data_IF_703082960891
#
_entry.id   IF_703082960891
#
_cell.length_a   1.000
_cell.length_b   1.000
_cell.length_c   1.000
_cell.angle_alpha   90.00
_cell.angle_beta   90.00
_cell.angle_gamma   90.00
#
_symmetry.space_group_name_H-M   'P 1'
#
loop_
_entity.id
_entity.type
_entity.pdbx_description
1 polymer ?
#
# COMPACT_ATOMS: atom_id res chain seq x y z
N UNK A 1 24.26 -8.09 -1.22
CA UNK A 1 23.30 -8.01 -2.50
C UNK A 1 21.84 -7.32 -1.79
N UNK A 2 22.11 -6.09 -2.20
CA UNK A 2 20.91 -5.29 -1.80
C UNK A 2 19.85 -5.12 -2.84
N UNK A 3 18.40 -5.07 -2.54
CA UNK A 3 17.54 -4.65 -3.25
C UNK A 3 17.81 -3.05 -3.43
N UNK A 4 17.17 -2.36 -5.00
CA UNK A 4 16.42 -3.34 -5.27
C UNK A 4 16.06 -3.82 -6.76
N UNK A 5 15.94 -5.09 -6.89
CA UNK A 5 16.58 -6.24 -7.74
C UNK A 5 16.83 -5.63 -9.03
N UNK A 6 15.85 -5.04 -9.68
CA UNK A 6 15.79 -4.86 -10.93
C UNK A 6 16.70 -3.62 -11.77
N UNK A 7 17.09 -2.96 -10.89
CA UNK A 7 18.26 -1.55 -11.13
C UNK A 7 19.32 -2.23 -10.65
N UNK A 8 19.45 -3.04 -9.85
CA UNK A 8 20.86 -3.99 -9.64
C UNK A 8 21.00 -4.96 -10.47
N UNK A 9 20.51 -5.23 -11.41
CA UNK A 9 20.53 -6.05 -12.61
C UNK A 9 20.73 -8.00 -12.06
N UNK A 10 19.70 -7.83 -11.05
CA UNK A 10 19.74 -9.41 -10.19
C UNK A 10 18.93 -9.80 -10.80
N UNK A 11 17.43 -9.23 -11.23
CA UNK A 11 16.72 -9.58 -12.33
C UNK A 11 16.44 -8.67 -13.34
N UNK A 12 16.04 -9.52 -14.75
CA UNK A 12 15.54 -8.82 -15.91
C UNK A 12 14.17 -7.57 -15.76
N UNK A 13 13.75 -7.45 -16.64
CA UNK A 13 12.98 -6.55 -16.71
C UNK A 13 11.64 -7.52 -16.55
N UNK A 14 11.82 -8.58 -17.86
CA UNK A 14 10.47 -9.08 -18.45
C UNK A 14 10.30 -10.27 -16.29
N UNK A 15 11.65 -10.61 -16.04
CA UNK A 15 10.79 -11.25 -14.67
C UNK A 15 10.20 -10.09 -13.26
N UNK A 16 10.92 -9.59 -13.81
CA UNK A 16 10.38 -7.97 -12.62
C UNK A 16 8.80 -7.91 -12.88
N UNK A 17 8.37 -7.83 -14.62
CA UNK A 17 7.04 -7.58 -14.12
C UNK A 17 6.01 -8.54 -14.21
N UNK A 18 6.66 -10.07 -14.07
CA UNK A 18 6.16 -11.83 -13.81
C UNK A 18 5.80 -11.50 -11.90
N UNK A 19 7.06 -10.86 -11.28
CA UNK A 19 6.85 -11.42 -10.06
C UNK A 19 6.49 -9.57 -9.31
N UNK A 20 5.97 -8.63 -10.37
CA UNK A 20 5.10 -7.51 -10.10
C UNK A 20 3.77 -8.38 -10.02
N UNK A 21 3.22 -8.79 -11.13
CA UNK A 21 2.00 -9.73 -11.42
C UNK A 21 1.28 -10.27 -10.28
N UNK A 22 2.36 -11.16 -9.78
CA UNK A 22 2.49 -12.45 -8.50
C UNK A 22 2.57 -12.00 -7.62
N UNK A 23 3.12 -10.68 -7.31
CA UNK A 23 2.88 -9.25 -5.80
C UNK A 23 1.36 -8.54 -6.18
N UNK A 24 1.07 -8.04 -7.19
CA UNK A 24 -0.70 -7.51 -7.31
C UNK A 24 -1.46 -8.50 -7.29
N UNK A 25 -1.65 -10.22 -7.84
CA UNK A 25 -2.68 -11.37 -7.24
C UNK A 25 -2.31 -11.51 -5.55
N UNK A 26 -1.10 -12.02 -5.15
CA UNK A 26 -1.10 -11.71 -3.72
C UNK A 26 -2.09 -10.82 -3.04
N UNK A 27 -1.71 -9.46 -3.24
CA UNK A 27 -2.26 -7.91 -3.11
C UNK A 27 -3.70 -8.61 -2.65
N UNK A 28 -4.19 -7.90 -4.09
CA UNK A 28 -5.68 -8.60 -4.14
C UNK A 28 -6.33 -10.15 -3.37
N UNK A 29 -6.03 -10.73 -3.51
CA UNK A 29 -6.44 -11.86 -2.61
C UNK A 29 -6.17 -11.47 -1.00
N UNK A 30 -5.35 -10.92 -0.61
CA UNK A 30 -5.59 -10.19 0.72
C UNK A 30 -6.41 -9.28 0.97
N UNK A 31 -6.27 -8.48 -0.11
CA UNK A 31 -7.87 -7.37 -0.02
C UNK A 31 -9.14 -8.27 -0.19
N UNK A 32 -9.15 -9.28 -0.91
CA UNK A 32 -10.40 -9.80 -0.79
C UNK A 32 -11.09 -10.85 0.38
N UNK A 33 -10.08 -11.20 0.97
CA UNK A 33 -9.86 -12.02 2.62
C UNK A 33 -10.14 -10.70 3.78
N UNK A 34 -9.48 -9.45 3.71
CA UNK A 34 -10.28 -8.51 4.32
C UNK A 34 -11.33 -8.43 4.43
N UNK A 35 -12.25 -8.64 3.60
CA UNK A 35 -13.08 -7.87 3.05
C UNK A 35 -13.60 -6.63 2.84
N UNK A 36 -12.68 -6.43 1.79
CA UNK A 36 -12.86 -4.91 0.75
C UNK A 36 -13.33 -5.04 -0.33
N UNK A 37 -13.55 -6.78 -0.81
CA UNK A 37 -14.46 -6.51 -1.98
C UNK A 37 -16.02 -6.03 -1.60
N UNK A 38 -16.14 -5.83 -0.22
CA UNK A 38 -17.73 -5.72 0.36
C UNK A 38 -17.82 -4.02 0.05
N UNK A 39 -18.55 -3.25 -0.75
CA UNK A 39 -18.90 -1.77 -0.49
C UNK A 39 -19.32 -1.37 0.81
N UNK A 40 -20.36 -2.43 1.36
CA UNK A 40 -20.42 -2.10 2.59
C UNK A 40 -19.78 -1.66 3.65
N UNK A 41 -18.79 -2.83 3.72
CA UNK A 41 -17.84 -2.43 4.75
C UNK A 41 -16.86 -1.64 4.31
N UNK A 42 -16.44 -1.06 3.06
CA UNK A 42 -15.68 0.15 2.76
C UNK A 42 -16.07 1.36 3.43
N UNK A 43 -17.75 1.53 3.17
CA UNK A 43 -18.61 2.63 3.42
C UNK A 43 -18.55 2.45 5.14
N UNK A 44 -18.78 1.74 5.98
CA UNK A 44 -19.06 1.31 7.28
C UNK A 44 -18.61 2.21 8.06
N UNK A 45 -17.55 2.79 7.84
CA UNK A 45 -16.07 3.35 8.60
C UNK A 45 -16.66 4.57 8.84
N UNK A 46 -17.35 5.43 7.58
CA UNK A 46 -17.96 6.54 7.72
C UNK A 46 -19.20 6.96 8.42
N UNK A 47 -19.65 5.52 8.45
CA UNK A 47 -21.11 5.41 9.21
C UNK A 47 -20.85 5.07 11.16
N UNK A 48 -18.84 4.97 11.34
CA UNK A 48 -18.74 4.43 12.58
C UNK A 48 -19.37 3.06 13.24
N UNK A 49 -19.85 2.31 12.28
CA UNK A 49 -20.12 0.95 12.18
C UNK A 49 -18.88 0.02 12.34
N UNK A 50 -18.11 0.03 11.60
CA UNK A 50 -17.12 -0.84 11.08
C UNK A 50 -15.64 -0.03 11.06
N UNK A 51 -14.88 -0.36 11.84
CA UNK A 51 -13.41 0.03 11.61
C UNK A 51 -12.44 -0.38 11.20
N UNK A 52 -12.98 -1.72 10.52
CA UNK A 52 -12.10 -2.84 9.98
C UNK A 52 -11.03 -2.15 8.98
N UNK A 53 -11.66 -1.48 7.90
CA UNK A 53 -11.04 -0.92 7.19
C UNK A 53 -9.71 -0.05 7.91
N UNK A 54 -10.05 0.90 8.59
CA UNK A 54 -8.60 1.56 9.16
C UNK A 54 -8.02 0.65 9.57
N UNK A 55 -8.20 -0.29 11.09
CA UNK A 55 -7.18 -1.33 11.14
C UNK A 55 -6.63 -2.08 10.31
N UNK A 56 -7.21 -2.10 9.63
CA UNK A 56 -5.95 -3.27 8.10
C UNK A 56 -4.75 -2.40 7.51
N UNK A 57 -5.69 -1.56 6.97
CA UNK A 57 -4.71 -0.45 6.17
C UNK A 57 -3.71 -0.01 7.43
N UNK A 58 -4.21 0.79 8.31
CA UNK A 58 -2.42 1.32 9.33
C UNK A 58 -2.06 -0.21 10.22
N UNK A 59 -2.36 -1.26 10.18
CA UNK A 59 -1.63 -2.11 10.69
C UNK A 59 -0.88 -2.61 9.34
N UNK A 60 -1.05 -2.61 8.09
CA UNK A 60 -0.55 -2.90 7.25
C UNK A 60 0.74 -1.77 6.71
N UNK A 61 0.33 -0.64 6.95
CA UNK A 61 1.18 0.88 6.49
C UNK A 61 2.51 0.33 7.87
N UNK A 62 1.95 0.26 9.58
CA UNK A 62 2.70 -0.16 10.11
C UNK A 62 3.45 -0.87 9.71
N UNK A 63 3.28 -2.22 9.89
CA UNK A 63 4.09 -3.94 9.31
C UNK A 63 5.21 -3.26 8.08
N UNK A 64 4.79 -2.30 6.89
CA UNK A 64 5.15 -2.24 6.04
C UNK A 64 6.64 -1.46 6.08
N UNK A 65 6.46 -0.38 6.72
CA UNK A 65 7.44 0.52 7.45
C UNK A 65 8.25 0.23 8.76
N UNK A 66 7.94 -1.11 9.23
CA UNK A 66 8.87 -1.87 9.97
C UNK A 66 9.58 -2.74 9.48
N UNK A 67 9.29 -3.15 8.61
CA UNK A 67 9.47 -3.75 7.62
C UNK A 67 10.76 -3.83 6.90
N UNK A 68 10.57 -2.72 5.69
CA UNK A 68 11.62 -1.47 5.22
C UNK A 68 12.82 -1.29 6.52
N UNK A 69 12.35 -0.46 7.79
CA UNK A 69 13.53 -0.46 8.14
C UNK A 69 14.01 -1.65 9.07
N UNK A 70 13.86 -2.75 8.97
CA UNK A 70 14.61 -4.00 9.06
C UNK A 70 15.64 -4.20 8.20
N UNK A 71 15.03 -4.07 6.68
CA UNK A 71 15.92 -4.75 5.71
C UNK A 71 16.74 -3.39 5.55
N UNK A 72 16.37 -2.61 5.67
CA UNK A 72 17.72 -1.43 5.79
C UNK A 72 19.01 -1.56 6.69
N UNK A 73 18.40 -1.76 8.12
CA UNK A 73 19.29 -2.15 8.75
C UNK A 73 19.54 -3.51 8.77
N UNK A 74 19.53 -4.44 8.43
CA UNK A 74 20.28 -5.43 7.96
C UNK A 74 20.68 -5.87 6.38
N UNK A 75 20.90 -4.42 5.84
CA UNK A 75 21.84 -4.23 4.36
C UNK A 75 21.18 -5.51 3.53
N UNK A 76 20.11 -5.72 3.51
CA UNK A 76 19.39 -5.93 2.49
C UNK A 76 18.12 -5.55 1.77
N UNK A 77 18.63 -4.02 1.71
CA UNK A 77 17.49 -3.58 1.03
C UNK A 77 18.55 -1.72 1.21
N UNK A 78 18.87 -1.17 -0.26
CA UNK A 78 20.03 -0.21 -0.29
C UNK A 78 18.84 1.22 0.43
N UNK A 79 18.39 1.75 0.67
CA UNK A 79 17.36 2.90 1.08
C UNK A 79 17.24 4.39 0.49
N UNK A 80 19.16 4.26 -0.66
CA UNK A 80 19.32 5.63 -1.01
C UNK A 80 18.38 5.31 -2.63
N UNK A 81 18.14 4.17 -2.86
CA UNK A 81 17.41 3.87 -4.24
C UNK A 81 15.91 3.73 -3.99
N UNK A 82 14.96 4.06 -2.99
CA UNK A 82 14.05 4.34 -2.81
C UNK A 82 13.46 5.44 -3.37
N UNK A 83 12.60 5.51 -3.79
CA UNK A 83 11.99 6.42 -4.28
C UNK A 83 10.68 6.98 -3.28
N UNK A 84 10.74 8.13 -2.62
CA UNK A 84 10.17 8.89 -1.28
C UNK A 84 9.83 10.47 -1.93
N UNK A 85 8.26 10.75 -2.27
CA UNK A 85 7.92 10.99 -2.91
C UNK A 85 7.72 12.27 -1.57
N UNK A 86 7.80 13.53 -1.80
CA UNK A 86 7.70 14.74 -1.05
C UNK A 86 6.58 15.28 -0.81
N UNK A 87 6.16 15.40 0.25
CA UNK A 87 5.13 15.57 1.72
C UNK A 87 4.76 17.08 0.88
N UNK A 88 3.50 16.93 0.51
CA UNK A 88 2.76 18.38 0.12
C UNK A 88 1.59 18.61 1.18
N UNK A 89 1.34 19.11 2.07
CA UNK A 89 0.15 19.11 3.06
C UNK A 89 -0.85 19.44 2.63
N UNK A 90 -1.28 20.79 1.67
CA UNK A 90 -2.44 21.01 1.87
C UNK A 90 -2.31 20.40 0.44
N UNK A 91 -1.99 19.96 -1.00
CA UNK A 91 -2.69 19.10 -1.73
C UNK A 91 -2.83 17.88 -1.26
N UNK A 92 -1.83 17.23 -0.66
CA UNK A 92 -2.42 15.86 -0.29
C UNK A 92 -3.81 15.88 1.07
N UNK A 93 -3.95 16.78 1.85
CA UNK A 93 -5.30 17.08 2.60
C UNK A 93 -6.32 17.17 1.42
N UNK A 94 -6.57 18.31 0.85
CA UNK A 94 -7.21 18.55 -0.40
C UNK A 94 -7.47 17.58 -1.20
N UNK A 95 -6.72 16.55 -2.04
CA UNK A 95 -7.24 15.41 -2.47
C UNK A 95 -8.11 14.31 -1.67
N UNK A 96 -7.54 13.98 -0.53
CA UNK A 96 -7.66 13.17 0.84
C UNK A 96 -9.26 13.22 0.78
N UNK A 97 -9.90 14.56 1.18
CA UNK A 97 -11.11 14.79 1.24
C UNK A 97 -12.01 14.51 -0.26
N UNK A 98 -11.41 15.27 -0.94
CA UNK A 98 -11.94 15.11 -2.28
C UNK A 98 -12.33 13.59 -2.61
N UNK A 99 -11.10 12.51 -2.57
CA UNK A 99 -11.29 11.41 -2.71
C UNK A 99 -12.59 10.73 -1.42
N UNK A 100 -11.93 10.87 -0.33
CA UNK A 100 -13.05 10.47 0.97
C UNK A 100 -15.05 10.72 0.27
N UNK A 101 -14.48 12.11 0.24
CA UNK A 101 -16.41 12.99 -0.18
C UNK A 101 -17.01 11.63 -1.57
N UNK A 102 -15.90 11.41 -2.03
CA UNK A 102 -16.14 11.18 -3.47
C UNK A 102 -16.37 9.45 -3.31
N UNK A 103 -16.13 8.62 -2.13
CA UNK A 103 -16.28 7.42 -1.58
C UNK A 103 -17.45 7.42 -0.84
N UNK A 104 -17.76 8.18 -0.04
CA UNK A 104 -19.20 8.54 0.79
C UNK A 104 -20.52 8.35 -0.68
N UNK A 105 -20.26 9.48 -1.38
CA UNK A 105 -21.56 9.94 -2.57
C UNK A 105 -21.69 8.53 -3.60
N UNK A 106 -20.22 7.68 -3.52
CA UNK A 106 -20.33 6.65 -4.52
C UNK A 106 -20.73 5.47 -3.84
N UNK A 107 -21.00 5.45 -2.62
CA UNK A 107 -21.75 4.27 -1.95
C UNK A 107 -20.73 2.94 -2.15
N UNK A 108 -19.48 3.22 -2.56
CA UNK A 108 -18.10 2.15 -2.28
C UNK A 108 -16.89 2.94 -1.31
#
# INVERSE_FOLDING_TARGET
>A
MNGPLVPNEILTPDMGLAFALIAGLLFGFFLERAGFGSARKLTAIFYLQDFAVLKVMFTAVVVGAVGLLLLGGAELLDSDLLAIPPTYLWPQAVGGLLIGLGFVLGGY
#
